data_IF_845924666971
#
_entry.id   IF_845924666971
#
_cell.length_a   1.000
_cell.length_b   1.000
_cell.length_c   1.000
_cell.angle_alpha   90.00
_cell.angle_beta   90.00
_cell.angle_gamma   90.00
#
_symmetry.space_group_name_H-M   'P 1'
#
loop_
_entity.id
_entity.type
_entity.pdbx_description
1 polymer ?
#
# COMPACT_ATOMS: atom_id res chain seq x y z
N UNK A 1 -6.86 -2.40 -13.90
CA UNK A 1 -7.71 -2.60 -12.76
C UNK A 1 -8.65 -3.81 -12.01
N UNK A 2 -9.64 -4.01 -12.57
CA UNK A 2 -10.81 -5.08 -12.09
C UNK A 2 -9.90 -6.16 -11.45
N UNK A 3 -8.82 -6.77 -11.87
CA UNK A 3 -8.40 -8.21 -11.37
C UNK A 3 -8.30 -7.45 -10.03
N UNK A 4 -7.57 -6.65 -9.54
CA UNK A 4 -7.19 -6.61 -8.07
C UNK A 4 -8.18 -6.67 -6.70
N UNK A 5 -9.17 -5.72 -7.59
CA UNK A 5 -10.48 -5.30 -6.67
C UNK A 5 -11.20 -6.32 -6.59
N UNK A 6 -11.04 -7.16 -7.60
CA UNK A 6 -11.89 -8.25 -7.59
C UNK A 6 -11.06 -9.87 -6.29
N UNK A 7 -9.89 -9.86 -6.87
CA UNK A 7 -9.22 -10.85 -6.00
C UNK A 7 -9.73 -10.06 -4.24
N UNK A 8 -9.14 -8.64 -3.89
CA UNK A 8 -9.07 -8.15 -2.86
C UNK A 8 -10.53 -8.83 -2.12
N UNK A 9 -11.79 -8.15 -3.07
CA UNK A 9 -13.10 -8.77 -2.43
C UNK A 9 -13.31 -9.64 -2.18
N UNK A 10 -12.91 -10.69 -3.34
CA UNK A 10 -12.60 -12.13 -2.99
C UNK A 10 -12.25 -12.81 -2.01
N UNK A 11 -11.54 -12.16 -0.92
CA UNK A 11 -10.45 -12.58 -0.04
C UNK A 11 -10.62 -11.39 0.75
N UNK A 12 -11.49 -10.88 2.05
CA UNK A 12 -11.47 -10.35 2.61
C UNK A 12 -11.04 -10.20 3.82
N UNK A 13 -10.08 -9.08 5.03
CA UNK A 13 -9.43 -9.45 5.77
C UNK A 13 -10.33 -8.26 6.60
N UNK A 14 -10.37 -8.72 8.21
CA UNK A 14 -10.96 -7.77 9.40
C UNK A 14 -9.43 -6.52 9.63
N UNK A 15 -10.43 -5.69 10.13
CA UNK A 15 -9.63 -4.60 10.48
C UNK A 15 -8.78 -5.18 11.42
N UNK A 16 -7.27 -4.52 11.33
CA UNK A 16 -5.93 -4.51 11.79
C UNK A 16 -5.01 -6.42 11.60
N UNK A 17 -5.52 -6.90 10.38
CA UNK A 17 -5.77 -8.10 10.12
C UNK A 17 -5.27 -8.64 8.54
N UNK A 18 -5.39 -7.24 7.90
CA UNK A 18 -5.22 -7.12 6.51
C UNK A 18 -3.60 -7.82 5.96
N UNK A 19 -3.46 -8.72 6.55
CA UNK A 19 -1.69 -8.96 6.10
C UNK A 19 -1.51 -9.38 4.59
N UNK A 20 -2.86 -10.28 4.09
CA UNK A 20 -2.67 -10.83 2.18
C UNK A 20 -2.69 -9.00 1.75
N UNK A 21 -3.35 -8.56 2.00
CA UNK A 21 -3.42 -7.21 1.24
C UNK A 21 -2.56 -6.14 1.57
N UNK A 22 -2.22 -6.38 2.45
CA UNK A 22 -1.06 -5.27 3.14
C UNK A 22 0.45 -5.69 2.26
N UNK A 23 0.56 -7.37 1.87
CA UNK A 23 1.72 -7.47 1.12
C UNK A 23 1.28 -7.15 -0.10
N UNK A 24 0.26 -7.65 -0.68
CA UNK A 24 0.05 -7.44 -2.04
C UNK A 24 0.18 -6.07 -2.85
N UNK A 25 -0.09 -4.83 -1.96
CA UNK A 25 -0.19 -3.48 -2.02
C UNK A 25 1.77 -3.51 -2.27
N UNK A 26 2.55 -3.62 -0.88
CA UNK A 26 3.71 -3.54 -0.80
C UNK A 26 4.55 -4.14 -1.69
N UNK A 27 4.87 -5.26 -2.31
CA UNK A 27 5.07 -5.95 -3.50
C UNK A 27 4.93 -5.14 -4.95
N UNK A 28 3.47 -4.37 -4.45
CA UNK A 28 2.91 -3.72 -5.93
C UNK A 28 3.90 -2.55 -6.65
N UNK A 29 3.96 -1.78 -5.18
CA UNK A 29 5.09 -0.53 -5.07
C UNK A 29 6.27 -0.76 -4.72
N UNK A 30 6.85 -1.86 -4.36
CA UNK A 30 8.07 -1.94 -4.52
C UNK A 30 8.48 -2.95 -6.07
N UNK A 31 7.82 -3.35 -6.90
CA UNK A 31 7.86 -3.23 -8.04
C UNK A 31 7.89 -2.33 -9.29
N UNK A 32 7.52 -1.22 -8.66
CA UNK A 32 7.38 -0.05 -9.54
C UNK A 32 8.59 0.99 -9.12
N UNK A 33 9.36 0.08 -8.23
CA UNK A 33 10.72 0.91 -7.34
C UNK A 33 10.63 2.10 -6.65
N UNK A 34 8.96 1.81 -5.60
CA UNK A 34 8.28 3.10 -5.33
C UNK A 34 9.23 2.54 -3.54
N UNK A 35 9.64 3.44 -2.45
CA UNK A 35 10.18 3.01 -1.15
C UNK A 35 8.86 2.84 -0.10
N UNK A 36 9.12 2.06 0.72
CA UNK A 36 7.98 1.25 0.76
C UNK A 36 8.06 0.78 2.65
N UNK A 37 7.35 1.63 3.53
CA UNK A 37 7.55 1.62 4.86
C UNK A 37 6.55 0.99 5.60
N UNK A 38 6.64 -0.02 6.22
CA UNK A 38 5.51 -1.32 6.95
C UNK A 38 5.26 -1.06 8.20
N UNK A 39 4.52 -1.87 8.43
CA UNK A 39 4.19 -2.14 10.35
C UNK A 39 3.88 -1.29 11.14
N UNK A 40 2.73 0.11 9.96
CA UNK A 40 2.50 1.20 10.49
C UNK A 40 1.15 0.86 11.35
N UNK A 41 0.77 0.80 12.01
CA UNK A 41 -0.48 0.25 12.98
C UNK A 41 -0.62 -1.30 12.42
N UNK A 42 0.51 -2.06 13.07
CA UNK A 42 0.10 -3.50 12.17
C UNK A 42 0.22 -3.86 10.59
N UNK A 43 -0.69 -3.37 10.21
CA UNK A 43 -0.59 -4.05 8.99
C UNK A 43 -0.74 -2.59 7.94
N UNK A 44 -0.37 -1.64 8.14
CA UNK A 44 -0.69 0.01 7.43
C UNK A 44 0.76 -0.09 6.67
N UNK A 45 0.69 0.44 5.54
CA UNK A 45 1.91 1.05 4.77
C UNK A 45 1.80 2.11 4.32
N UNK A 46 3.42 2.88 4.56
CA UNK A 46 3.42 4.02 3.42
C UNK A 46 4.12 3.86 2.30
N UNK A 47 4.10 4.28 0.97
CA UNK A 47 4.73 4.39 -0.43
C UNK A 47 5.32 6.10 -0.53
N UNK A 48 6.85 6.05 -0.75
CA UNK A 48 7.13 7.06 -1.00
C UNK A 48 7.84 6.83 -2.07
N UNK A 49 7.55 8.39 -3.18
CA UNK A 49 8.33 8.49 -4.57
C UNK A 49 8.40 9.99 -4.31
N UNK A 50 10.07 9.87 -4.61
CA UNK A 50 10.90 11.22 -4.25
C UNK A 50 11.36 11.16 -5.82
N UNK A 51 10.47 12.84 -6.16
CA UNK A 51 10.90 13.16 -7.69
C UNK A 51 11.70 14.58 -7.81
N UNK A 52 13.37 15.11 -7.42
CA UNK A 52 14.00 15.70 -7.17
C UNK A 52 14.15 16.50 -5.89
N UNK A 53 14.77 17.69 -5.42
CA UNK A 53 15.13 17.82 -4.13
C UNK A 53 13.75 18.62 -2.98
N UNK A 54 13.00 19.09 -3.94
CA UNK A 54 11.97 20.06 -3.39
C UNK A 54 11.32 19.10 -1.74
N UNK A 55 11.34 19.84 -0.48
CA UNK A 55 10.59 19.39 0.92
C UNK A 55 8.66 19.33 1.15
N UNK A 56 8.11 19.80 -0.24
CA UNK A 56 7.19 19.66 -0.49
C UNK A 56 6.36 18.49 -1.33
N UNK A 57 4.89 17.61 -0.27
CA UNK A 57 5.08 16.30 -0.40
C UNK A 57 3.00 16.63 -0.81
N UNK A 58 2.66 15.57 -1.46
CA UNK A 58 1.41 15.25 -1.68
C UNK A 58 0.76 14.01 -0.78
N UNK A 59 -0.14 13.91 -0.22
CA UNK A 59 -0.45 12.35 0.55
C UNK A 59 -1.75 12.14 -0.05
N UNK A 60 -1.66 11.18 -0.46
CA UNK A 60 -2.89 9.92 -1.10
C UNK A 60 -3.01 8.82 0.06
N UNK A 61 -3.85 8.87 0.75
CA UNK A 61 -4.78 7.99 1.33
C UNK A 61 -5.87 7.15 0.90
N UNK A 62 -5.53 5.88 1.10
CA UNK A 62 -6.93 4.76 1.16
C UNK A 62 -6.38 3.86 2.58
N UNK A 63 -7.84 3.22 2.23
CA UNK A 63 -8.02 2.14 3.11
C UNK A 63 -7.71 0.74 2.89
N UNK A 64 -8.24 -0.51 3.51
CA UNK A 64 -7.55 -1.66 2.99
C UNK A 64 -8.70 -3.02 3.68
#
# INVERSE_FOLDING_TARGET
MTVWRRDIHANPELGFEETRTSDLVARRLESWGIEVHRGIGKTGLVGVLKVGDSDRSIGLRADM
#
